data_IF_110932328929
#
_entry.id   IF_110932328929
#
_cell.length_a   1.000
_cell.length_b   1.000
_cell.length_c   1.000
_cell.angle_alpha   90.00
_cell.angle_beta   90.00
_cell.angle_gamma   90.00
#
_symmetry.space_group_name_H-M   'P 1'
#
loop_
_entity.id
_entity.type
_entity.pdbx_description
1 polymer ?
#
# COMPACT_ATOMS: atom_id res chain seq x y z
N UNK A 1 -72.79 -10.80 -28.08
CA UNK A 1 -71.60 -10.17 -28.45
C UNK A 1 -71.02 -10.04 -26.71
N UNK A 2 -71.17 -11.05 -26.06
CA UNK A 2 -69.22 -11.07 -26.20
C UNK A 2 -68.43 -10.72 -25.17
N UNK A 3 -68.21 -10.80 -23.98
CA UNK A 3 -67.18 -10.38 -22.72
C UNK A 3 -66.08 -9.79 -23.34
N UNK A 4 -65.53 -8.74 -22.66
CA UNK A 4 -64.44 -8.38 -22.07
C UNK A 4 -64.42 -7.26 -20.47
N UNK A 5 -65.19 -8.13 -19.74
CA UNK A 5 -64.75 -7.57 -18.48
C UNK A 5 -63.07 -8.23 -17.90
N UNK A 6 -62.27 -7.81 -18.49
CA UNK A 6 -60.72 -7.82 -17.81
C UNK A 6 -60.57 -6.90 -16.60
N UNK A 7 -60.74 -7.29 -15.33
CA UNK A 7 -59.45 -7.54 -14.56
C UNK A 7 -59.22 -6.02 -13.95
N UNK A 8 -59.89 -5.70 -14.01
CA UNK A 8 -59.28 -4.24 -12.47
C UNK A 8 -59.19 -4.82 -11.08
N UNK A 9 -60.26 -5.75 -10.96
CA UNK A 9 -60.17 -6.07 -9.23
C UNK A 9 -59.24 -6.97 -8.56
N UNK A 10 -58.00 -7.82 -9.25
CA UNK A 10 -56.60 -8.44 -9.26
C UNK A 10 -55.61 -7.34 -9.28
N UNK A 11 -55.83 -6.26 -8.78
CA UNK A 11 -54.38 -5.38 -8.95
C UNK A 11 -53.96 -5.10 -7.72
N UNK A 12 -54.29 -5.40 -6.22
CA UNK A 12 -53.69 -5.51 -5.02
C UNK A 12 -52.36 -6.41 -4.93
N UNK A 13 -52.37 -7.46 -5.28
CA UNK A 13 -51.25 -8.33 -6.00
C UNK A 13 -49.99 -7.61 -6.33
N UNK A 14 -50.65 -6.66 -7.51
CA UNK A 14 -49.56 -6.05 -8.63
C UNK A 14 -48.94 -5.03 -7.92
N UNK A 15 -49.97 -4.53 -7.00
CA UNK A 15 -49.31 -2.74 -6.26
C UNK A 15 -48.49 -3.66 -5.15
N UNK A 16 -48.61 -4.89 -4.47
CA UNK A 16 -47.65 -5.60 -3.63
C UNK A 16 -46.22 -5.99 -4.44
N UNK A 17 -46.62 -6.32 -5.60
CA UNK A 17 -45.56 -6.89 -6.06
C UNK A 17 -44.38 -5.55 -6.93
N UNK A 18 -44.92 -4.64 -7.14
CA UNK A 18 -44.12 -3.20 -7.55
C UNK A 18 -43.65 -2.92 -5.97
N UNK A 19 -44.22 -2.57 -4.70
CA UNK A 19 -43.88 -2.42 -4.16
C UNK A 19 -42.37 -3.06 -3.58
N UNK A 20 -42.94 -4.51 -3.39
CA UNK A 20 -41.73 -5.18 -3.06
C UNK A 20 -40.29 -5.22 -4.24
N UNK A 21 -40.54 -4.69 -5.03
CA UNK A 21 -39.19 -4.85 -6.42
C UNK A 21 -38.91 -2.68 -5.69
N UNK A 22 -39.64 -2.05 -5.59
CA UNK A 22 -39.02 -0.91 -5.21
C UNK A 22 -38.03 -1.01 -3.76
N UNK A 23 -38.27 -1.34 -3.22
CA UNK A 23 -38.11 -1.91 -1.51
C UNK A 23 -36.77 -2.79 -1.74
N UNK A 24 -36.70 -3.90 -2.83
CA UNK A 24 -35.24 -4.49 -3.25
C UNK A 24 -34.42 -3.69 -4.21
N UNK A 25 -35.06 -2.48 -5.18
CA UNK A 25 -33.90 -1.20 -5.65
C UNK A 25 -33.45 -0.86 -4.81
N UNK A 26 -33.86 -0.09 -3.66
CA UNK A 26 -33.98 0.60 -3.03
C UNK A 26 -33.04 0.19 -1.90
N UNK A 27 -32.90 -0.96 -1.22
CA UNK A 27 -31.78 -1.78 -0.99
C UNK A 27 -30.54 -2.24 -1.29
N UNK A 28 -30.88 -2.64 -2.48
CA UNK A 28 -29.95 -2.29 -3.47
C UNK A 28 -28.96 -1.05 -3.82
N UNK A 29 -29.61 -0.14 -4.33
CA UNK A 29 -28.69 1.11 -4.35
C UNK A 29 -28.04 1.70 -3.13
N UNK A 30 -29.21 1.26 -1.92
CA UNK A 30 -28.25 1.64 -0.52
C UNK A 30 -27.07 1.00 -0.35
N UNK A 31 -26.90 -0.52 -0.61
CA UNK A 31 -25.73 -1.35 -0.35
C UNK A 31 -24.80 -0.99 -1.53
N UNK A 32 -24.71 -0.61 -2.51
CA UNK A 32 -23.93 -0.34 -3.55
C UNK A 32 -23.52 1.50 -2.98
N UNK A 33 -24.05 2.05 -2.79
CA UNK A 33 -24.07 3.10 -1.92
C UNK A 33 -23.26 3.34 -0.96
N UNK A 34 -23.13 2.65 0.27
CA UNK A 34 -22.07 1.92 1.03
C UNK A 34 -20.87 1.26 1.01
N UNK A 35 -21.03 0.38 -0.16
CA UNK A 35 -19.82 -0.17 -0.75
C UNK A 35 -18.97 0.58 -1.56
N UNK A 36 -19.52 1.46 -2.27
CA UNK A 36 -18.59 2.63 -3.41
C UNK A 36 -18.11 3.61 -1.82
N UNK A 37 -19.40 4.32 -1.13
CA UNK A 37 -18.56 5.27 -0.16
C UNK A 37 -17.02 5.21 0.59
N UNK A 38 -17.58 3.84 1.52
CA UNK A 38 -16.56 3.25 2.38
C UNK A 38 -15.22 2.60 1.52
N UNK A 39 -15.57 1.63 0.18
CA UNK A 39 -14.53 0.79 -0.78
C UNK A 39 -13.68 2.13 -1.11
N UNK A 40 -13.88 3.05 -1.41
CA UNK A 40 -13.44 4.19 -2.57
C UNK A 40 -12.64 5.00 -1.41
N UNK A 41 -12.87 5.04 -0.31
CA UNK A 41 -12.10 5.45 0.83
C UNK A 41 -10.75 4.77 1.15
N UNK A 42 -11.04 3.48 1.22
CA UNK A 42 -10.13 2.99 1.23
C UNK A 42 -8.45 2.77 0.52
N UNK A 43 -8.64 3.11 -1.08
CA UNK A 43 -7.85 2.98 -2.04
C UNK A 43 -7.21 4.54 -2.42
N UNK A 44 -7.48 5.80 -1.38
CA UNK A 44 -7.05 6.95 -1.09
C UNK A 44 -6.03 7.10 -0.30
N UNK A 45 -4.58 7.17 -0.82
CA UNK A 45 -2.92 6.81 -0.52
C UNK A 45 -3.17 8.40 1.09
N UNK A 46 -2.73 7.59 1.78
CA UNK A 46 -2.81 8.48 2.86
C UNK A 46 -1.09 9.48 2.83
N UNK A 47 -1.49 10.57 2.99
CA UNK A 47 -0.36 11.45 2.77
C UNK A 47 1.00 11.09 3.87
N UNK A 48 1.70 11.22 3.30
CA UNK A 48 3.26 11.32 4.13
C UNK A 48 3.71 12.66 4.96
N UNK A 49 3.87 12.69 6.11
CA UNK A 49 3.89 13.60 7.05
C UNK A 49 5.45 13.59 7.96
N UNK A 50 5.69 14.83 8.21
CA UNK A 50 7.23 14.51 8.88
C UNK A 50 6.51 15.35 10.44
N UNK A 51 6.73 14.65 11.02
CA UNK A 51 6.04 15.21 12.82
C UNK A 51 7.63 15.64 13.33
N UNK A 52 7.74 16.52 13.67
CA UNK A 52 8.81 16.59 14.78
C UNK A 52 8.40 17.12 16.07
N UNK A 53 9.15 15.89 16.77
CA UNK A 53 8.76 16.06 18.64
C UNK A 53 9.32 17.44 19.55
N UNK A 54 9.00 17.32 20.53
CA UNK A 54 9.55 18.43 21.62
C UNK A 54 10.97 18.05 21.95
N UNK A 55 11.19 16.89 22.42
CA UNK A 55 12.60 16.20 22.33
C UNK A 55 13.87 16.50 21.52
N UNK A 56 13.12 16.70 19.72
CA UNK A 56 13.83 17.35 18.71
C UNK A 56 13.87 15.60 17.70
N UNK A 57 13.53 14.65 18.34
CA UNK A 57 13.11 13.62 17.25
C UNK A 57 12.11 13.97 16.31
N UNK A 58 12.75 13.62 14.91
CA UNK A 58 11.83 13.67 13.67
C UNK A 58 10.96 11.99 13.30
N UNK A 59 9.79 12.26 12.98
CA UNK A 59 9.80 11.41 12.56
C UNK A 59 8.75 11.29 11.40
N UNK A 60 8.81 10.40 9.91
CA UNK A 60 8.32 10.83 8.95
C UNK A 60 7.57 9.42 8.36
N UNK A 61 6.44 9.66 8.46
CA UNK A 61 5.65 8.42 7.66
C UNK A 61 4.04 8.90 7.59
N UNK A 62 3.60 7.93 7.40
CA UNK A 62 1.60 8.19 6.92
C UNK A 62 1.17 8.10 8.37
N UNK A 63 0.20 9.14 8.86
CA UNK A 63 -0.72 8.94 10.10
C UNK A 63 -2.02 8.40 9.52
N UNK A 64 -2.28 6.85 10.51
CA UNK A 64 -3.06 5.77 10.03
C UNK A 64 -4.21 5.79 11.36
N UNK A 65 -3.89 6.41 12.18
CA UNK A 65 -5.06 6.39 13.67
C UNK A 65 -4.50 7.47 14.52
N UNK A 66 -5.64 8.28 14.82
CA UNK A 66 -5.68 9.65 16.12
C UNK A 66 -6.68 9.33 17.05
N UNK A 67 -5.97 8.89 18.07
CA UNK A 67 -7.30 8.81 19.20
C UNK A 67 -6.75 9.46 20.15
N UNK A 68 -8.28 10.47 20.67
CA UNK A 68 -8.19 11.04 21.61
C UNK A 68 -8.29 10.17 22.69
N UNK A 69 -7.23 10.29 23.56
CA UNK A 69 -8.00 9.47 25.56
C UNK A 69 -7.94 10.93 26.09
N UNK A 70 -8.45 10.20 27.84
CA UNK A 70 -8.26 10.82 28.60
C UNK A 70 -6.98 11.72 28.88
N UNK A 71 -5.75 11.08 28.57
CA UNK A 71 -4.36 11.56 28.37
C UNK A 71 -3.56 12.26 27.81
N UNK A 72 -4.57 12.64 26.95
CA UNK A 72 -4.17 13.00 25.52
C UNK A 72 -4.29 12.23 24.53
N UNK A 73 -3.86 12.98 22.89
CA UNK A 73 -4.29 12.56 21.75
C UNK A 73 -3.26 11.61 21.58
N UNK A 74 -3.32 10.34 21.02
CA UNK A 74 -2.34 8.82 20.68
C UNK A 74 -2.55 8.89 19.15
N UNK A 75 -1.58 9.29 18.39
CA UNK A 75 -1.24 9.44 17.32
C UNK A 75 -0.34 7.47 16.85
N UNK A 76 -1.15 7.25 15.96
CA UNK A 76 -0.30 5.77 14.74
C UNK A 76 0.51 6.30 13.91
N UNK A 77 1.73 5.90 13.82
CA UNK A 77 2.29 6.94 12.34
C UNK A 77 2.72 5.48 11.98
N UNK A 78 2.49 5.18 10.71
CA UNK A 78 3.49 4.14 9.38
C UNK A 78 4.50 5.02 9.33
N UNK A 79 5.92 4.14 10.01
CA UNK A 79 7.00 4.88 9.08
C UNK A 79 7.78 4.11 8.31
N UNK A 80 6.98 2.54 8.14
CA UNK A 80 8.23 1.72 7.62
C UNK A 80 9.48 1.22 8.07
N UNK A 81 10.13 0.70 7.45
CA UNK A 81 11.48 0.41 7.69
C UNK A 81 12.03 -0.47 9.08
N UNK A 82 10.58 -1.39 8.82
CA UNK A 82 10.45 -2.69 9.97
C UNK A 82 12.40 -3.11 10.05
N UNK A 83 13.12 -3.28 9.30
CA UNK A 83 14.43 -3.90 9.40
C UNK A 83 15.25 -3.19 10.09
N UNK A 84 14.94 -1.80 10.26
CA UNK A 84 15.84 -0.64 10.81
C UNK A 84 15.37 -0.86 12.12
N UNK A 85 14.29 -0.39 12.39
CA UNK A 85 13.57 -0.37 13.71
C UNK A 85 13.17 -1.56 14.45
N UNK A 86 12.71 -2.71 13.80
CA UNK A 86 12.01 -3.77 14.20
C UNK A 86 10.62 -3.21 14.55
N UNK A 87 9.96 -2.12 14.52
CA UNK A 87 8.80 -2.27 14.15
C UNK A 87 8.19 -1.27 12.82
N UNK A 88 7.13 -1.40 12.07
CA UNK A 88 6.23 -0.81 11.02
C UNK A 88 5.72 0.78 11.56
N UNK A 89 5.17 0.43 12.73
CA UNK A 89 4.18 1.92 13.53
C UNK A 89 4.89 2.31 14.81
N UNK A 90 4.56 3.22 14.53
CA UNK A 90 5.18 4.52 16.29
C UNK A 90 4.17 4.63 16.88
N UNK A 91 4.04 4.77 18.03
CA UNK A 91 2.86 5.29 18.53
C UNK A 91 3.98 7.03 19.06
N UNK A 92 2.81 7.56 18.93
CA UNK A 92 3.67 9.19 19.23
C UNK A 92 2.12 9.60 20.05
N UNK A 93 2.75 10.12 21.26
CA UNK A 93 2.31 11.24 22.47
C UNK A 93 1.59 12.42 21.44
N UNK A 94 0.31 12.69 21.27
CA UNK A 94 0.01 14.45 20.21
C UNK A 94 0.78 15.45 20.93
N UNK A 95 0.70 15.55 22.81
CA UNK A 95 0.95 16.28 23.44
C UNK A 95 2.58 16.78 23.67
N UNK A 96 3.05 15.60 22.55
CA UNK A 96 5.03 15.62 22.83
C UNK A 96 4.87 16.52 21.27
N UNK A 97 3.75 16.56 20.43
CA UNK A 97 4.20 16.69 19.16
C UNK A 97 4.56 18.36 19.04
N UNK A 98 5.74 18.58 18.42
CA UNK A 98 5.85 20.46 18.06
C UNK A 98 5.60 20.93 16.35
N UNK A 99 5.59 20.13 15.80
CA UNK A 99 4.81 20.63 14.75
C UNK A 99 4.76 19.26 13.45
N UNK A 100 3.82 19.60 12.67
CA UNK A 100 3.23 18.38 11.69
C UNK A 100 3.11 19.12 9.90
N UNK A 101 4.06 18.87 9.46
CA UNK A 101 4.04 19.37 7.87
C UNK A 101 3.76 18.02 6.56
N UNK A 102 3.41 18.30 5.76
CA UNK A 102 3.62 17.41 4.71
C UNK A 102 4.85 17.05 4.05
N UNK A 103 5.54 16.23 4.13
CA UNK A 103 6.71 15.74 4.20
C UNK A 103 6.45 15.91 2.48
N UNK A 104 7.19 17.01 1.61
CA UNK A 104 7.35 17.48 0.30
C UNK A 104 8.57 16.64 0.02
N UNK A 105 8.75 16.05 -1.21
CA UNK A 105 10.16 15.44 -1.52
C UNK A 105 10.24 13.88 -0.56
N UNK A 106 9.45 13.34 0.55
CA UNK A 106 9.93 12.26 0.59
C UNK A 106 9.59 11.08 -0.27
N UNK A 107 10.19 10.18 0.37
CA UNK A 107 9.87 8.75 -0.74
C UNK A 107 9.02 7.97 -0.01
N UNK A 108 8.01 7.23 -0.34
CA UNK A 108 7.76 5.86 -0.17
C UNK A 108 8.36 4.88 -1.37
N UNK A 109 8.77 3.81 -0.62
CA UNK A 109 9.29 2.68 -1.73
C UNK A 109 9.37 1.51 -1.12
N UNK A 110 8.04 0.68 -2.40
CA UNK A 110 8.22 -0.67 -1.98
C UNK A 110 9.64 -1.21 -2.37
N UNK A 111 9.92 -2.07 -1.10
CA UNK A 111 11.31 -3.09 -1.50
C UNK A 111 10.72 -4.71 -1.31
N UNK A 112 10.96 -5.55 -2.72
CA UNK A 112 10.84 -6.68 -2.95
C UNK A 112 10.76 -7.69 -1.58
N UNK A 113 11.46 -7.61 -0.77
CA UNK A 113 11.58 -8.76 0.16
C UNK A 113 11.28 -7.95 1.86
N UNK A 114 11.17 -6.87 1.95
CA UNK A 114 11.62 -6.12 2.95
C UNK A 114 10.42 -4.62 3.02
N UNK A 115 9.46 -5.25 2.50
CA UNK A 115 8.23 -3.80 2.70
C UNK A 115 8.71 -2.63 2.06
N UNK A 116 7.82 -1.62 2.70
CA UNK A 116 7.91 -0.38 2.50
C UNK A 116 8.83 0.39 3.25
N UNK A 117 9.56 1.20 2.54
CA UNK A 117 10.88 1.95 3.10
C UNK A 117 10.10 3.51 2.70
N UNK A 118 10.53 3.90 4.12
CA UNK A 118 9.72 5.81 3.74
C UNK A 118 10.91 6.13 4.03
N UNK A 119 11.71 7.11 3.63
CA UNK A 119 12.87 8.41 4.04
C UNK A 119 13.18 9.65 2.62
N UNK A 120 13.56 11.01 3.13
CA UNK A 120 14.24 11.42 2.05
C UNK A 120 15.43 11.05 1.36
N UNK A 121 15.57 11.13 0.02
CA UNK A 121 16.52 10.81 -0.63
C UNK A 121 17.54 11.43 -0.58
N UNK A 122 18.72 10.99 -0.80
CA UNK A 122 19.72 11.32 0.10
C UNK A 122 20.87 12.15 -0.75
N UNK A 123 21.17 10.44 -2.05
CA UNK A 123 22.13 10.50 -3.34
C UNK A 123 21.43 9.78 -3.67
N UNK A 124 21.73 9.82 -5.60
CA UNK A 124 21.33 8.55 -6.45
C UNK A 124 22.40 8.04 -7.14
N UNK A 125 22.89 6.93 -6.68
CA UNK A 125 24.10 6.36 -7.38
C UNK A 125 24.22 5.34 -8.64
N UNK A 126 24.48 5.98 -9.85
CA UNK A 126 24.12 5.41 -11.06
C UNK A 126 25.60 4.62 -11.18
N UNK A 127 25.98 3.58 -12.30
CA UNK A 127 27.62 3.79 -12.50
C UNK A 127 28.86 4.64 -12.83
N UNK A 128 28.02 5.53 -13.60
CA UNK A 128 29.04 6.69 -14.51
C UNK A 128 28.93 8.25 -13.30
N UNK A 129 27.95 7.89 -12.26
CA UNK A 129 27.48 9.36 -11.96
C UNK A 129 27.38 9.42 -10.83
N UNK A 130 27.49 10.38 -9.68
CA UNK A 130 26.40 10.53 -8.36
C UNK A 130 25.59 11.86 -8.07
N UNK A 131 24.18 12.03 -8.13
CA UNK A 131 23.22 13.02 -8.26
C UNK A 131 22.42 13.47 -6.99
N UNK A 132 22.37 14.54 -6.69
CA UNK A 132 21.62 14.53 -5.52
C UNK A 132 20.18 15.22 -6.02
N UNK A 133 19.37 14.88 -5.04
CA UNK A 133 17.82 15.69 -5.29
C UNK A 133 17.66 17.38 -5.62
N UNK A 134 18.68 18.24 -5.41
CA UNK A 134 18.61 19.48 -5.52
C UNK A 134 18.99 19.49 -7.34
N UNK A 135 19.88 18.61 -7.66
CA UNK A 135 19.88 18.71 -9.10
C UNK A 135 18.92 18.91 -10.09
N UNK A 136 18.92 19.65 -11.15
CA UNK A 136 17.68 19.97 -12.04
C UNK A 136 17.26 18.55 -12.66
N UNK A 137 18.30 18.11 -13.34
CA UNK A 137 18.16 16.04 -13.90
C UNK A 137 18.12 15.22 -13.06
N UNK A 138 18.31 15.51 -11.57
CA UNK A 138 18.01 14.14 -10.92
C UNK A 138 16.08 13.40 -10.97
N UNK A 139 15.14 13.92 -11.38
CA UNK A 139 14.21 13.36 -11.60
C UNK A 139 14.14 12.62 -12.78
N UNK A 140 14.82 12.99 -13.74
CA UNK A 140 15.22 12.18 -15.20
C UNK A 140 15.92 11.11 -14.71
N UNK A 141 16.93 11.40 -14.26
CA UNK A 141 17.92 10.19 -14.05
C UNK A 141 17.66 9.15 -13.86
N UNK A 142 16.62 9.67 -12.33
CA UNK A 142 16.02 8.68 -11.66
C UNK A 142 15.00 7.26 -12.61
N UNK A 143 14.41 8.17 -12.66
CA UNK A 143 13.26 7.35 -13.70
C UNK A 143 14.66 6.55 -14.51
N UNK A 144 15.10 6.77 -15.89
CA UNK A 144 15.93 6.47 -16.10
C UNK A 144 16.89 5.60 -15.31
N UNK A 145 17.21 5.84 -14.15
CA UNK A 145 17.86 4.28 -13.38
C UNK A 145 16.81 3.61 -13.34
N UNK A 146 15.74 3.85 -12.89
CA UNK A 146 14.82 2.87 -12.66
C UNK A 146 14.18 2.02 -13.61
N UNK A 147 13.90 2.43 -14.54
CA UNK A 147 13.64 1.47 -15.92
C UNK A 147 14.57 0.63 -15.57
N UNK A 148 16.09 0.98 -15.94
CA UNK A 148 16.96 0.07 -15.81
C UNK A 148 17.12 -1.02 -15.04
N UNK A 149 17.06 -0.73 -13.68
CA UNK A 149 17.12 -1.55 -12.47
C UNK A 149 15.45 -2.81 -12.74
N UNK A 150 14.48 -2.43 -13.44
CA UNK A 150 13.62 -3.13 -13.14
C UNK A 150 13.43 -4.07 -14.52
N UNK A 151 14.34 -3.73 -15.79
CA UNK A 151 14.37 -4.40 -16.64
C UNK A 151 15.97 -5.71 -16.55
N UNK A 152 16.68 -4.94 -15.55
CA UNK A 152 17.76 -5.81 -14.83
C UNK A 152 17.29 -7.33 -14.08
N UNK A 153 16.05 -6.32 -13.18
CA UNK A 153 15.71 -7.29 -12.16
C UNK A 153 15.00 -8.47 -13.11
N UNK A 154 14.30 -8.10 -14.01
CA UNK A 154 13.02 -9.37 -14.51
C UNK A 154 14.56 -10.45 -15.92
N UNK A 155 15.24 -9.43 -16.18
CA UNK A 155 16.38 -10.41 -16.75
C UNK A 155 16.86 -11.71 -15.65
N UNK A 156 17.11 -11.35 -14.62
CA UNK A 156 17.93 -11.71 -13.61
C UNK A 156 16.76 -13.10 -13.11
N UNK A 157 15.39 -12.71 -12.73
CA UNK A 157 14.77 -13.56 -12.85
C UNK A 157 14.41 -15.07 -13.83
N UNK A 158 14.55 -14.27 -15.01
CA UNK A 158 14.21 -15.77 -16.25
C UNK A 158 15.44 -16.48 -15.97
N UNK A 159 16.46 -15.84 -15.86
CA UNK A 159 17.86 -16.59 -16.12
C UNK A 159 18.03 -17.80 -14.90
N UNK A 160 17.57 -16.86 -13.43
CA UNK A 160 17.42 -17.85 -12.31
C UNK A 160 16.51 -19.09 -12.30
N UNK A 161 15.19 -19.11 -13.27
CA UNK A 161 14.53 -20.05 -13.80
C UNK A 161 14.86 -20.93 -14.98
N UNK A 162 15.78 -20.44 -16.03
CA UNK A 162 15.97 -20.97 -16.60
C UNK A 162 17.14 -22.15 -16.17
N UNK A 163 18.27 -21.31 -15.21
CA UNK A 163 19.17 -22.30 -14.38
C UNK A 163 18.34 -23.33 -13.99
N UNK A 164 17.36 -23.27 -13.17
CA UNK A 164 16.52 -24.16 -12.75
C UNK A 164 15.93 -25.06 -13.24
N UNK A 165 15.55 -24.89 -14.74
CA UNK A 165 15.15 -26.04 -15.36
C UNK A 165 16.38 -26.99 -15.60
N UNK A 166 17.11 -26.23 -16.09
CA UNK A 166 18.56 -26.92 -16.78
C UNK A 166 19.45 -28.10 -15.46
N UNK A 167 18.86 -27.39 -13.93
CA UNK A 167 19.32 -28.12 -12.93
C UNK A 167 18.76 -29.57 -12.71
N UNK A 168 17.27 -29.21 -12.96
CA UNK A 168 16.20 -30.30 -12.68
C UNK A 168 16.11 -31.34 -13.77
N UNK A 169 16.76 -30.85 -15.20
CA UNK A 169 16.94 -32.25 -16.01
C UNK A 169 18.33 -32.80 -15.79
N UNK A 170 19.53 -31.98 -15.38
CA UNK A 170 20.57 -33.19 -15.21
C UNK A 170 20.60 -33.57 -13.83
N UNK A 171 20.24 -33.10 -13.01
CA UNK A 171 19.80 -33.51 -11.33
C UNK A 171 18.92 -34.08 -10.93
N UNK A 172 17.69 -34.91 -11.31
CA UNK A 172 16.34 -34.88 -10.87
C UNK A 172 15.94 -35.11 -9.21
N UNK A 173 17.73 -35.89 -8.48
CA UNK A 173 17.36 -36.02 -7.34
C UNK A 173 18.33 -34.79 -6.82
N UNK A 174 18.59 -33.84 -7.29
CA UNK A 174 18.66 -32.40 -6.76
C UNK A 174 17.81 -31.55 -6.00
N UNK A 175 16.38 -32.11 -6.07
CA UNK A 175 15.29 -31.19 -5.99
C UNK A 175 15.13 -30.84 -4.36
N UNK A 176 16.49 -31.13 -3.41
CA UNK A 176 16.65 -30.51 -2.22
C UNK A 176 17.82 -29.88 -2.91
N UNK A 177 17.67 -28.26 -3.36
CA UNK A 177 18.77 -27.87 -3.10
C UNK A 177 19.60 -27.49 -2.09
N UNK A 178 20.78 -27.04 -1.52
CA UNK A 178 21.69 -27.25 -0.59
C UNK A 178 20.24 -26.38 0.52
N UNK A 179 20.16 -26.80 1.53
CA UNK A 179 19.41 -26.40 2.34
C UNK A 179 20.45 -25.35 2.95
N UNK A 180 20.16 -23.98 2.46
CA UNK A 180 20.96 -22.75 3.05
C UNK A 180 20.34 -22.31 4.36
N UNK A 181 21.06 -22.85 5.32
CA UNK A 181 20.84 -23.11 6.27
C UNK A 181 21.41 -21.36 6.85
N UNK A 182 20.01 -20.62 6.43
CA UNK A 182 19.82 -19.17 6.84
C UNK A 182 19.99 -18.83 8.15
N UNK A 183 20.60 -19.80 8.99
CA UNK A 183 20.41 -19.82 10.55
C UNK A 183 22.59 -19.49 10.86
N UNK A 184 22.63 -17.80 10.81
CA UNK A 184 23.56 -17.16 11.52
C UNK A 184 24.34 -16.45 11.15
N UNK A 185 24.54 -15.76 9.74
CA UNK A 185 25.32 -14.78 9.34
C UNK A 185 25.14 -13.49 8.93
N UNK A 186 24.15 -12.62 9.48
CA UNK A 186 23.75 -11.97 9.23
C UNK A 186 23.75 -10.57 10.73
N UNK A 187 24.16 -11.41 11.40
CA UNK A 187 24.51 -10.32 13.19
C UNK A 187 25.74 -10.42 13.54
N UNK A 188 27.11 -9.36 12.66
CA UNK A 188 27.91 -9.17 13.89
C UNK A 188 28.07 -7.47 13.21
#
# INVERSE_FOLDING_TARGET
>A
MSSLRLRARDSVPVLFTSMGLVVILGMLVLMLWILLSRGLVAFWPHSLERIVMQDGRVVLGEVWDQVDTPDGERLRVRTGNRDLWGQEFVQLDGAQVSSRELAEGAFLVERLNQGIFIGMPGELHIPDARITPADADYRSKLDDALDVAIALNSTQEHTLGQLHRLAGRIAPEAGEGPRVDRAREQYT
#
